data_IF_216023694698
#
_entry.id   IF_216023694698
#
_cell.length_a   1.000
_cell.length_b   1.000
_cell.length_c   1.000
_cell.angle_alpha   90.00
_cell.angle_beta   90.00
_cell.angle_gamma   90.00
#
_symmetry.space_group_name_H-M   'P 1'
#
loop_
_entity.id
_entity.type
_entity.pdbx_description
1 polymer ?
#
# COMPACT_ATOMS: atom_id res chain seq x y z
N UNK A 1 54.40 59.39 -27.16
CA UNK A 1 54.20 58.95 -25.76
C UNK A 1 53.02 58.64 -26.27
N UNK A 2 53.04 57.08 -25.21
CA UNK A 2 52.46 56.22 -25.47
C UNK A 2 51.80 55.65 -24.44
N UNK A 3 50.04 55.70 -24.37
CA UNK A 3 49.52 55.72 -22.93
C UNK A 3 49.22 53.81 -23.28
N UNK A 4 49.39 53.21 -22.46
CA UNK A 4 48.87 52.10 -22.52
C UNK A 4 47.84 51.67 -21.35
N UNK A 5 46.65 51.40 -21.63
CA UNK A 5 45.42 51.26 -20.98
C UNK A 5 45.39 49.83 -20.51
N UNK A 6 45.95 49.46 -19.53
CA UNK A 6 45.48 47.92 -18.66
C UNK A 6 44.48 47.64 -18.72
N UNK A 7 43.73 47.21 -19.55
CA UNK A 7 42.15 46.17 -19.25
C UNK A 7 42.70 45.08 -18.19
N UNK A 8 41.81 45.31 -17.15
CA UNK A 8 41.07 44.08 -15.84
C UNK A 8 40.52 43.49 -16.49
N UNK A 9 40.28 42.77 -16.87
CA UNK A 9 38.69 41.17 -16.92
C UNK A 9 39.24 40.67 -16.00
N UNK A 10 38.26 40.94 -15.04
CA UNK A 10 37.38 40.31 -14.08
C UNK A 10 37.01 38.98 -14.34
N UNK A 11 37.19 37.85 -14.37
CA UNK A 11 36.15 36.58 -14.87
C UNK A 11 35.78 36.29 -13.40
N UNK A 12 34.46 36.91 -13.42
CA UNK A 12 33.35 36.08 -12.90
C UNK A 12 33.22 34.63 -12.74
N UNK A 13 33.92 34.20 -11.91
CA UNK A 13 33.10 32.38 -11.74
C UNK A 13 32.06 32.58 -11.08
N UNK A 14 30.82 32.05 -11.92
CA UNK A 14 29.15 31.97 -11.75
C UNK A 14 29.35 30.43 -11.12
N UNK A 15 29.81 29.95 -9.66
CA UNK A 15 29.82 28.58 -9.21
C UNK A 15 28.10 28.76 -8.93
N UNK A 16 28.02 27.70 -10.38
CA UNK A 16 26.24 27.00 -10.99
C UNK A 16 25.80 25.84 -9.56
N UNK A 17 25.55 26.13 -8.61
CA UNK A 17 25.04 24.92 -7.71
C UNK A 17 24.30 24.60 -8.58
N UNK A 18 24.35 23.32 -9.13
CA UNK A 18 23.33 22.44 -9.73
C UNK A 18 22.55 21.42 -8.44
N UNK A 19 21.80 21.98 -7.85
CA UNK A 19 20.40 21.75 -7.50
C UNK A 19 20.10 20.36 -8.08
N UNK A 20 20.59 18.87 -7.82
CA UNK A 20 20.32 17.71 -8.54
C UNK A 20 18.39 17.54 -8.39
N UNK A 21 17.76 18.42 -9.37
CA UNK A 21 16.09 18.16 -9.52
C UNK A 21 16.60 16.50 -9.26
N UNK A 22 16.32 15.45 -7.92
CA UNK A 22 16.03 13.96 -8.01
C UNK A 22 14.92 13.83 -8.94
N UNK A 23 14.76 13.89 -10.52
CA UNK A 23 13.66 13.74 -11.04
C UNK A 23 12.81 12.20 -10.49
N UNK A 24 11.85 12.41 -10.26
CA UNK A 24 10.83 11.34 -9.96
C UNK A 24 11.06 9.94 -10.96
N UNK A 25 11.73 8.64 -10.36
CA UNK A 25 11.62 7.39 -11.26
C UNK A 25 10.33 6.79 -11.62
N UNK A 26 9.47 6.88 -10.44
CA UNK A 26 8.25 5.74 -10.74
C UNK A 26 7.35 6.35 -9.59
N UNK A 27 6.08 6.61 -10.07
CA UNK A 27 4.70 6.64 -9.46
C UNK A 27 4.31 5.36 -9.24
N UNK A 28 3.73 4.77 -8.02
CA UNK A 28 2.79 3.25 -8.20
C UNK A 28 1.75 3.75 -7.80
N UNK A 29 0.49 3.60 -8.25
CA UNK A 29 -0.88 3.71 -7.59
C UNK A 29 -1.00 2.09 -6.59
N UNK A 30 -1.53 2.96 -5.63
CA UNK A 30 -2.67 2.26 -4.78
C UNK A 30 -3.81 2.20 -4.95
N UNK A 31 -4.17 0.91 -4.85
CA UNK A 31 -5.77 0.70 -4.85
C UNK A 31 -6.62 -0.34 -3.65
N UNK A 32 -7.62 0.45 -3.21
CA UNK A 32 -8.16 -0.55 -2.23
C UNK A 32 -9.43 -0.02 -1.66
N UNK A 33 -10.31 -0.59 -1.04
CA UNK A 33 -11.89 -0.68 -1.02
C UNK A 33 -12.16 0.49 0.12
N UNK A 34 -11.31 0.11 0.92
CA UNK A 34 -11.58 1.40 2.43
C UNK A 34 -12.21 3.04 2.08
N UNK A 35 -12.78 3.80 2.71
CA UNK A 35 -13.08 4.99 2.95
C UNK A 35 -11.54 6.00 3.29
N UNK A 36 -11.66 6.93 2.34
CA UNK A 36 -10.50 7.88 2.76
C UNK A 36 -9.60 7.74 4.54
N UNK A 37 -10.71 7.78 5.12
CA UNK A 37 -10.78 8.15 6.17
C UNK A 37 -10.43 6.59 7.92
N UNK A 38 -10.44 5.57 6.74
CA UNK A 38 -10.13 4.38 7.49
C UNK A 38 -8.84 4.20 8.06
N UNK A 39 -8.95 3.64 9.13
CA UNK A 39 -7.84 3.57 9.96
C UNK A 39 -6.47 2.98 8.91
N UNK A 40 -6.58 1.90 8.48
CA UNK A 40 -5.69 1.19 7.43
C UNK A 40 -5.45 2.06 6.34
N UNK A 41 -6.34 3.16 5.76
CA UNK A 41 -5.65 4.62 4.80
C UNK A 41 -4.97 5.49 5.36
N UNK A 42 -5.53 5.80 6.83
CA UNK A 42 -5.17 7.16 7.41
C UNK A 42 -3.57 6.78 8.46
N UNK A 43 -3.54 5.46 8.82
CA UNK A 43 -2.80 5.36 9.89
C UNK A 43 -1.58 4.15 9.51
N UNK A 44 -2.10 3.30 7.97
CA UNK A 44 -1.03 2.46 7.67
C UNK A 44 -0.64 2.71 6.29
N UNK A 45 -1.35 3.10 5.27
CA UNK A 45 -1.06 3.20 3.45
C UNK A 45 -0.21 4.49 3.80
N UNK A 46 -0.62 5.60 4.00
CA UNK A 46 -0.55 6.83 3.99
C UNK A 46 0.92 6.78 4.39
N UNK A 47 1.42 7.04 5.82
CA UNK A 47 2.39 6.85 6.56
C UNK A 47 3.60 6.29 5.96
N UNK A 48 3.40 4.61 5.60
CA UNK A 48 4.03 3.92 4.81
C UNK A 48 4.38 4.50 2.97
N UNK A 49 3.48 4.91 2.45
CA UNK A 49 3.92 5.52 1.46
C UNK A 49 4.53 6.83 1.54
N UNK A 50 4.39 8.01 2.45
CA UNK A 50 5.24 8.68 3.07
C UNK A 50 6.73 8.52 2.85
N UNK A 51 6.59 7.14 4.17
CA UNK A 51 7.97 6.96 4.47
C UNK A 51 9.73 6.64 3.25
N UNK A 52 8.36 5.52 2.68
CA UNK A 52 9.06 5.30 1.21
C UNK A 52 9.63 6.50 0.36
N UNK A 53 8.79 7.46 -0.24
CA UNK A 53 8.92 8.90 -1.04
C UNK A 53 10.05 9.44 -0.35
N UNK A 54 9.87 9.67 1.27
CA UNK A 54 11.15 10.55 2.18
C UNK A 54 12.49 9.37 1.94
N UNK A 55 12.81 8.42 2.23
CA UNK A 55 13.60 7.37 1.96
C UNK A 55 14.14 7.10 0.70
N UNK A 56 13.64 7.26 -0.23
CA UNK A 56 13.78 6.91 -1.54
C UNK A 56 14.28 8.73 -2.25
N UNK A 57 14.31 9.48 -1.61
CA UNK A 57 14.75 10.80 -1.82
C UNK A 57 13.79 11.32 -2.99
N UNK A 58 12.22 11.34 -3.17
CA UNK A 58 11.70 11.65 -4.09
C UNK A 58 11.24 10.60 -5.34
N UNK A 59 12.66 9.53 -5.50
CA UNK A 59 12.47 8.82 -6.76
C UNK A 59 11.31 8.07 -6.74
N UNK A 60 10.06 7.65 -5.85
CA UNK A 60 9.17 6.70 -5.75
C UNK A 60 8.02 7.63 -5.24
N UNK A 61 7.17 7.87 -6.02
CA UNK A 61 5.88 8.57 -5.42
C UNK A 61 4.79 7.12 -5.39
N UNK A 62 3.87 8.18 -4.77
CA UNK A 62 2.32 7.23 -4.69
C UNK A 62 1.32 7.77 -5.06
N UNK A 63 0.38 7.16 -6.00
CA UNK A 63 -1.33 7.44 -5.87
C UNK A 63 -2.20 6.81 -5.15
N UNK A 64 -2.74 7.10 -4.40
CA UNK A 64 -3.53 6.01 -3.30
C UNK A 64 -5.19 6.24 -3.69
N UNK A 65 -5.55 4.99 -4.53
CA UNK A 65 -7.01 5.80 -4.72
C UNK A 65 -8.22 4.47 -3.71
N UNK A 66 -8.37 5.53 -3.10
CA UNK A 66 -9.40 4.60 -1.95
C UNK A 66 -10.72 4.62 -2.70
N UNK A 67 -11.91 3.74 -1.72
CA UNK A 67 -13.02 3.66 -1.90
C UNK A 67 -13.75 3.00 -3.47
N UNK A 68 -12.32 2.00 -4.02
CA UNK A 68 -12.37 1.66 -5.48
C UNK A 68 -12.54 2.82 -6.41
N UNK A 69 -12.07 3.70 -6.23
CA UNK A 69 -11.80 4.72 -7.19
C UNK A 69 -11.70 4.66 -8.12
N UNK A 70 -10.90 3.62 -8.64
CA UNK A 70 -9.93 3.28 -9.89
C UNK A 70 -11.36 2.38 -10.73
N UNK A 71 -12.34 2.45 -9.89
CA UNK A 71 -13.62 1.07 -10.64
C UNK A 71 -13.67 0.47 -10.34
N UNK A 72 -14.61 -0.81 -10.50
CA UNK A 72 -14.57 -2.27 -9.86
C UNK A 72 -15.43 -2.59 -8.33
N UNK A 73 -14.97 -3.59 -8.33
CA UNK A 73 -15.46 -4.13 -6.89
C UNK A 73 -14.49 -4.87 -6.06
N UNK A 74 -14.41 -5.18 -4.65
CA UNK A 74 -13.68 -5.14 -4.10
C UNK A 74 -12.67 -6.44 -4.01
N UNK A 75 -13.64 -7.53 -5.01
CA UNK A 75 -13.39 -9.31 -5.03
C UNK A 75 -12.42 -9.05 -6.38
N UNK A 76 -12.59 -7.66 -7.09
CA UNK A 76 -11.68 -7.87 -8.69
C UNK A 76 -10.08 -6.94 -8.38
N UNK A 77 -9.94 -6.74 -6.87
CA UNK A 77 -8.87 -6.01 -6.49
C UNK A 77 -7.76 -7.06 -6.13
N UNK A 78 -7.50 -8.04 -6.28
CA UNK A 78 -6.17 -9.41 -6.55
C UNK A 78 -6.40 -9.08 -8.53
N UNK A 79 -7.08 -9.23 -8.74
CA UNK A 79 -6.99 -9.15 -10.82
C UNK A 79 -6.46 -7.59 -11.19
N UNK A 80 -7.31 -6.84 -10.53
CA UNK A 80 -6.44 -5.17 -11.27
C UNK A 80 -4.94 -5.69 -10.81
N UNK A 81 -4.72 -5.73 -9.73
CA UNK A 81 -3.03 -5.93 -9.46
C UNK A 81 -2.40 -6.96 -10.55
N UNK A 82 -2.51 -8.04 -10.74
CA UNK A 82 -1.85 -8.77 -11.21
C UNK A 82 -2.10 -8.41 -12.34
N UNK A 83 -3.13 -7.82 -13.53
CA UNK A 83 -3.27 -7.51 -14.59
C UNK A 83 -2.98 -6.00 -14.73
N UNK A 84 -2.07 -5.56 -13.97
CA UNK A 84 -1.41 -4.02 -14.08
C UNK A 84 -2.19 -2.95 -13.84
N UNK A 85 -3.43 -3.18 -13.85
CA UNK A 85 -4.52 -1.62 -13.68
C UNK A 85 -4.01 -1.33 -12.00
N UNK A 86 -3.39 -1.32 -10.94
CA UNK A 86 -2.42 -1.08 -9.85
C UNK A 86 -1.71 -1.67 -9.81
N UNK A 87 -0.66 -0.65 -9.46
CA UNK A 87 1.03 -1.45 -8.80
C UNK A 87 0.59 -2.34 -7.75
N UNK A 88 -0.03 -1.94 -6.69
CA UNK A 88 -0.30 -2.46 -5.44
C UNK A 88 -1.38 -2.26 -4.92
N UNK A 89 -2.51 -3.03 -4.67
CA UNK A 89 -3.63 -3.24 -4.06
C UNK A 89 -3.22 -3.92 -2.00
N UNK A 90 -4.64 -3.25 -1.43
CA UNK A 90 -4.76 -3.90 -0.50
C UNK A 90 -6.31 -4.78 0.02
N UNK A 91 -6.47 -5.56 -0.35
CA UNK A 91 -7.48 -6.65 0.19
C UNK A 91 -7.64 -7.45 0.68
N UNK A 92 -8.57 -8.15 0.58
CA UNK A 92 -9.00 -9.20 2.03
C UNK A 92 -9.00 -10.75 0.56
N UNK A 93 -8.93 -11.75 1.02
CA UNK A 93 -8.92 -12.83 0.41
C UNK A 93 -10.05 -13.42 0.67
N UNK A 94 -10.53 -13.74 1.42
CA UNK A 94 -12.27 -14.48 1.52
C UNK A 94 -12.73 -13.17 0.76
N UNK A 95 -13.00 -11.90 -0.42
CA UNK A 95 -13.29 -11.65 -1.16
C UNK A 95 -13.22 -12.36 -2.37
N UNK A 96 -12.31 -13.01 -2.48
CA UNK A 96 -11.99 -14.28 -4.13
C UNK A 96 -11.95 -15.93 -3.20
N UNK A 97 -13.17 -16.28 -2.74
CA UNK A 97 -13.40 -17.70 -2.27
C UNK A 97 -12.60 -18.60 -3.16
N UNK A 98 -11.85 -19.24 -2.88
CA UNK A 98 -10.87 -20.72 -2.96
C UNK A 98 -9.83 -20.34 -3.93
N UNK A 99 -9.69 -18.84 -4.31
CA UNK A 99 -8.13 -18.08 -4.68
C UNK A 99 -6.90 -18.43 -3.96
N UNK A 100 -7.54 -18.66 -2.67
CA UNK A 100 -6.35 -17.94 -1.51
C UNK A 100 -6.71 -19.13 -0.72
N UNK A 101 -6.78 -20.76 -0.36
CA UNK A 101 -7.30 -21.40 0.06
C UNK A 101 -6.18 -21.86 0.84
N UNK A 102 -5.22 -21.32 1.13
CA UNK A 102 -4.02 -22.02 2.48
C UNK A 102 -4.41 -20.46 3.16
N UNK A 103 -4.36 -19.60 2.58
CA UNK A 103 -4.95 -18.09 3.34
C UNK A 103 -6.05 -17.52 4.06
N UNK A 104 -6.91 -18.26 3.48
CA UNK A 104 -8.62 -17.97 3.81
C UNK A 104 -8.68 -18.56 5.19
N UNK A 105 -7.89 -19.83 5.38
CA UNK A 105 -7.68 -20.36 6.54
C UNK A 105 -7.74 -18.90 8.31
N UNK A 106 -6.78 -18.20 7.52
CA UNK A 106 -6.45 -17.37 9.11
C UNK A 106 -7.92 -16.43 9.35
N UNK A 107 -9.06 -16.27 8.06
CA UNK A 107 -10.75 -15.90 7.76
C UNK A 107 -11.48 -16.43 8.92
N UNK A 108 -11.27 -18.13 9.03
CA UNK A 108 -11.90 -18.70 9.57
C UNK A 108 -12.67 -18.58 10.89
N UNK A 109 -13.56 -18.68 11.32
CA UNK A 109 -13.88 -18.59 12.90
C UNK A 109 -13.25 -19.43 14.13
N UNK A 110 -12.30 -18.88 15.11
CA UNK A 110 -11.68 -19.48 15.85
C UNK A 110 -10.28 -19.86 15.69
N UNK A 111 -9.92 -19.18 14.58
CA UNK A 111 -8.64 -19.41 13.91
C UNK A 111 -7.54 -17.88 14.50
N UNK A 112 -8.64 -16.93 14.55
CA UNK A 112 -8.30 -15.29 15.71
C UNK A 112 -8.72 -15.43 16.76
N UNK A 113 -7.92 -15.61 17.52
CA UNK A 113 -8.54 -15.67 19.05
C UNK A 113 -8.24 -14.36 19.84
N UNK A 114 -8.77 -13.56 18.96
CA UNK A 114 -8.64 -11.84 19.52
C UNK A 114 -7.60 -11.02 19.84
N UNK A 115 -6.15 -11.98 19.46
CA UNK A 115 -4.49 -11.24 19.79
C UNK A 115 -4.37 -11.20 17.85
N UNK A 116 -4.59 -10.18 17.56
CA UNK A 116 -4.40 -10.11 16.21
C UNK A 116 -2.46 -9.83 16.09
N UNK A 117 -1.92 -9.47 17.45
CA UNK A 117 -0.18 -9.50 16.82
C UNK A 117 0.11 -11.01 17.13
N UNK A 118 -0.40 -11.57 17.70
CA UNK A 118 -0.29 -12.77 17.69
C UNK A 118 -0.50 -13.90 16.59
N UNK A 119 -1.35 -13.44 16.01
CA UNK A 119 -1.95 -13.82 14.76
C UNK A 119 -0.85 -13.34 13.63
N UNK A 120 -0.58 -12.25 13.56
CA UNK A 120 0.33 -11.59 12.22
C UNK A 120 1.30 -12.53 12.42
N UNK A 121 2.31 -12.65 13.99
CA UNK A 121 3.34 -13.54 13.37
C UNK A 121 3.63 -14.72 13.20
N UNK A 122 1.98 -15.18 13.44
CA UNK A 122 1.99 -16.65 12.84
C UNK A 122 1.86 -16.90 11.70
N UNK A 123 1.30 -15.93 11.04
CA UNK A 123 1.23 -15.61 9.31
C UNK A 123 2.67 -15.20 8.74
N UNK A 124 3.10 -14.73 9.14
CA UNK A 124 4.72 -14.31 9.15
C UNK A 124 5.92 -15.87 8.88
N UNK A 125 5.56 -16.07 10.25
CA UNK A 125 6.35 -17.56 10.54
C UNK A 125 5.48 -18.76 9.47
N UNK A 126 4.21 -18.81 8.85
CA UNK A 126 3.80 -19.75 8.30
C UNK A 126 3.79 -19.15 6.45
N UNK A 127 4.91 -18.26 6.19
CA UNK A 127 4.52 -17.43 4.93
C UNK A 127 4.57 -18.17 3.75
N UNK A 128 5.58 -19.64 4.19
CA UNK A 128 5.96 -20.29 3.13
C UNK A 128 5.41 -21.62 2.50
N UNK A 129 4.11 -21.43 3.86
CA UNK A 129 2.95 -22.20 3.24
C UNK A 129 1.77 -21.98 2.74
N UNK A 130 1.79 -20.95 2.46
CA UNK A 130 0.72 -20.15 1.73
C UNK A 130 1.29 -19.44 0.48
N UNK A 131 2.39 -19.58 0.36
CA UNK A 131 3.28 -18.46 -0.84
C UNK A 131 3.08 -19.02 -2.03
N UNK A 132 1.70 -20.18 -2.45
CA UNK A 132 1.78 -20.70 -3.66
C UNK A 132 0.49 -19.69 -4.13
N UNK A 133 -0.54 -19.45 -3.10
CA UNK A 133 -1.73 -18.91 -3.42
C UNK A 133 -1.16 -17.51 -3.38
N UNK A 134 0.30 -16.71 -3.72
CA UNK A 134 0.48 -15.48 -3.78
C UNK A 134 1.72 -15.74 -4.81
N UNK A 135 1.70 -16.40 -5.61
CA UNK A 135 2.62 -16.55 -6.64
C UNK A 135 2.38 -15.90 -7.78
N UNK A 136 1.68 -15.38 -7.92
CA UNK A 136 1.43 -14.45 -8.87
C UNK A 136 1.59 -13.17 -8.52
N UNK A 137 1.69 -12.71 -7.64
CA UNK A 137 2.22 -11.33 -7.16
C UNK A 137 3.31 -11.25 -6.10
N UNK A 138 3.45 -10.03 -5.82
CA UNK A 138 4.67 -9.93 -4.61
C UNK A 138 3.82 -9.33 -3.06
N UNK A 139 4.00 -10.10 -2.86
CA UNK A 139 3.24 -9.55 -1.29
C UNK A 139 4.32 -8.86 -0.37
N UNK A 140 3.97 -7.69 -0.22
CA UNK A 140 4.71 -6.63 0.32
C UNK A 140 4.31 -6.70 2.25
N UNK A 141 2.34 -6.95 2.80
CA UNK A 141 2.76 -7.37 3.80
C UNK A 141 1.22 -8.28 3.94
N UNK A 142 1.39 -9.12 5.09
CA UNK A 142 -0.27 -10.13 5.17
C UNK A 142 -0.29 -9.44 7.06
N UNK A 143 -1.63 -9.32 7.26
CA UNK A 143 -2.27 -9.21 8.32
C UNK A 143 -3.59 -9.47 8.83
N UNK A 144 -3.86 -10.15 10.15
CA UNK A 144 -5.40 -10.19 10.03
C UNK A 144 -5.98 -9.16 10.67
N UNK A 145 -7.34 -8.37 10.29
CA UNK A 145 -8.17 -7.44 11.14
C UNK A 145 -8.88 -7.89 11.98
N UNK A 146 -9.58 -7.01 12.93
CA UNK A 146 -10.07 -7.73 14.44
C UNK A 146 -11.20 -8.30 13.72
N UNK A 147 -11.95 -9.04 14.41
CA UNK A 147 -13.09 -10.10 14.45
C UNK A 147 -14.03 -9.37 13.73
N UNK A 148 -14.89 -10.07 13.29
CA UNK A 148 -16.24 -9.76 12.55
C UNK A 148 -17.44 -9.39 13.44
N UNK A 149 -18.16 -8.47 13.02
CA UNK A 149 -19.59 -8.42 13.73
C UNK A 149 -20.67 -7.93 13.27
N UNK A 150 -21.89 -8.58 13.43
CA UNK A 150 -23.28 -8.51 12.47
C UNK A 150 -23.26 -6.87 13.29
N UNK A 151 -23.63 -5.80 12.14
CA UNK A 151 -23.70 -4.30 12.37
C UNK A 151 -25.68 -4.58 12.07
N UNK A 152 -26.81 -4.10 13.07
CA UNK A 152 -27.86 -4.25 12.59
C UNK A 152 -28.45 -2.44 12.87
N UNK A 153 -29.55 -1.83 12.14
CA UNK A 153 -30.34 -0.53 12.61
C UNK A 153 -31.77 -1.17 13.43
N UNK A 154 -32.31 -2.02 13.12
CA UNK A 154 -33.05 -1.85 13.71
C UNK A 154 -33.74 -3.66 14.64
N UNK A 155 -32.55 -4.39 14.16
CA UNK A 155 -33.45 -5.82 15.09
C UNK A 155 -31.85 -6.50 15.66
N UNK A 156 -32.38 -6.54 17.06
CA UNK A 156 -31.69 -7.24 17.45
C UNK A 156 -31.49 -8.87 17.55
N UNK A 157 -30.31 -9.26 16.76
CA UNK A 157 -30.09 -11.24 16.13
C UNK A 157 -29.35 -11.48 17.55
N UNK A 158 -29.73 -12.34 18.32
CA UNK A 158 -29.92 -13.22 19.27
C UNK A 158 -29.56 -14.63 18.84
N UNK A 159 -30.21 -15.14 18.01
CA UNK A 159 -29.86 -16.64 17.26
C UNK A 159 -29.90 -16.88 15.86
N UNK A 160 -30.07 -18.05 15.17
CA UNK A 160 -29.45 -18.09 13.99
C UNK A 160 -31.35 -18.39 13.45
N UNK A 161 -32.18 -18.08 13.89
CA UNK A 161 -33.56 -18.02 13.72
C UNK A 161 -34.35 -16.73 13.28
N UNK A 162 -33.23 -15.48 13.71
CA UNK A 162 -33.43 -14.00 13.90
C UNK A 162 -33.34 -13.66 12.38
#
# INVERSE_FOLDING_TARGET
MKHITKLLAGAAVATMVSFGAHAQEVTLTVHHFLGPKAPAQSKMIEPWAKKIEEESNGRIKFEIFPSMSLGGNPPELYRQVRDGVADIVWTLPGYTPGVFPRLEVFELPGVHLGDARATNLAMWDLKDEYAEDLKDVHTLAVHVHAGQAIHLTQKDVRTVDD
#
